data_IF_307718949797
#
_entry.id   IF_307718949797
#
_cell.length_a   1.000
_cell.length_b   1.000
_cell.length_c   1.000
_cell.angle_alpha   90.00
_cell.angle_beta   90.00
_cell.angle_gamma   90.00
#
_symmetry.space_group_name_H-M   'P 1'
#
loop_
_entity.id
_entity.type
_entity.pdbx_description
1 polymer ?
#
# COMPACT_ATOMS: atom_id res chain seq x y z
N UNK A 1 -32.10 1.11 -48.79
CA UNK A 1 -30.55 -0.06 -48.68
C UNK A 1 -30.74 -0.98 -47.01
N UNK A 2 -31.32 -1.22 -46.34
CA UNK A 2 -31.09 -2.05 -45.34
C UNK A 2 -29.79 -1.91 -44.65
N UNK A 3 -29.87 -0.97 -43.22
CA UNK A 3 -28.45 -1.41 -42.39
C UNK A 3 -28.58 -2.42 -42.02
N UNK A 4 -27.26 -3.00 -42.60
CA UNK A 4 -26.83 -3.99 -41.95
C UNK A 4 -27.27 -4.72 -40.48
N UNK A 5 -27.46 -5.45 -39.77
CA UNK A 5 -27.33 -5.95 -38.29
C UNK A 5 -25.66 -5.06 -37.60
N UNK A 6 -24.91 -5.14 -38.30
CA UNK A 6 -23.64 -4.47 -37.55
C UNK A 6 -23.81 -3.36 -38.00
N UNK A 7 -24.16 -2.79 -38.86
CA UNK A 7 -24.32 -0.96 -38.93
C UNK A 7 -25.24 -0.41 -37.93
N UNK A 8 -26.11 -1.18 -37.35
CA UNK A 8 -26.75 -0.54 -36.37
C UNK A 8 -26.05 -0.79 -34.88
N UNK A 9 -25.64 -2.14 -34.79
CA UNK A 9 -25.36 -2.50 -33.41
C UNK A 9 -23.88 -2.02 -33.25
N UNK A 10 -22.95 -1.37 -34.23
CA UNK A 10 -21.47 -1.51 -33.88
C UNK A 10 -21.14 -0.76 -32.37
N UNK A 11 -21.92 0.78 -32.33
CA UNK A 11 -21.53 1.21 -31.37
C UNK A 11 -21.45 0.40 -29.83
N UNK A 12 -22.46 -0.50 -29.82
CA UNK A 12 -22.81 -1.39 -28.93
C UNK A 12 -22.40 -2.81 -28.50
N UNK A 13 -21.55 -3.41 -29.67
CA UNK A 13 -20.79 -4.53 -29.90
C UNK A 13 -19.81 -4.33 -29.71
N UNK A 14 -18.96 -3.33 -30.71
CA UNK A 14 -17.47 -3.50 -30.44
C UNK A 14 -16.70 -3.14 -29.30
N UNK A 15 -17.57 -2.81 -28.40
CA UNK A 15 -16.57 -2.30 -27.28
C UNK A 15 -16.73 -4.10 -26.36
N UNK A 16 -17.69 -4.36 -26.55
CA UNK A 16 -17.91 -5.83 -25.73
C UNK A 16 -16.96 -6.61 -26.73
N UNK A 17 -16.77 -6.90 -28.41
CA UNK A 17 -16.05 -7.46 -28.49
C UNK A 17 -14.47 -7.42 -28.63
N UNK A 18 -13.82 -5.78 -27.95
CA UNK A 18 -13.00 -5.30 -27.73
C UNK A 18 -12.62 -5.61 -26.46
N UNK A 19 -13.47 -6.09 -25.62
CA UNK A 19 -12.77 -6.07 -23.89
C UNK A 19 -13.30 -7.71 -23.64
N UNK A 20 -14.05 -8.78 -24.88
CA UNK A 20 -14.04 -9.47 -24.14
C UNK A 20 -12.69 -10.30 -24.19
N UNK A 21 -11.09 -10.40 -25.00
CA UNK A 21 -10.12 -11.19 -24.19
C UNK A 21 -9.73 -10.90 -23.53
N UNK A 22 -9.47 -9.41 -22.86
CA UNK A 22 -9.21 -9.08 -21.72
C UNK A 22 -9.82 -9.41 -20.68
N UNK A 23 -10.99 -9.22 -20.71
CA UNK A 23 -12.17 -9.88 -19.77
C UNK A 23 -12.09 -11.51 -18.93
N UNK A 24 -11.88 -12.21 -20.19
CA UNK A 24 -11.35 -13.47 -20.31
C UNK A 24 -10.73 -14.03 -19.39
N UNK A 25 -9.29 -13.54 -19.81
CA UNK A 25 -7.84 -13.43 -18.81
C UNK A 25 -8.12 -12.50 -17.67
N UNK A 26 -8.93 -11.70 -17.50
CA UNK A 26 -8.79 -11.39 -15.96
C UNK A 26 -9.97 -12.55 -15.32
N UNK A 27 -11.06 -12.82 -15.55
CA UNK A 27 -11.83 -14.11 -14.98
C UNK A 27 -11.11 -15.16 -15.00
N UNK A 28 -9.82 -15.98 -15.70
CA UNK A 28 -9.34 -17.19 -15.43
C UNK A 28 -8.57 -16.75 -14.49
N UNK A 29 -7.42 -15.49 -14.73
CA UNK A 29 -6.12 -15.75 -13.93
C UNK A 29 -6.45 -14.78 -12.52
N UNK A 30 -7.76 -14.20 -12.66
CA UNK A 30 -7.47 -13.08 -11.42
C UNK A 30 -9.13 -13.43 -10.57
N UNK A 31 -9.93 -13.83 -11.03
CA UNK A 31 -11.46 -13.71 -10.62
C UNK A 31 -11.64 -15.50 -9.89
N UNK A 32 -11.67 -16.72 -11.18
CA UNK A 32 -11.13 -18.06 -10.90
C UNK A 32 -10.07 -18.19 -9.22
N UNK A 33 -9.16 -17.72 -9.00
CA UNK A 33 -8.23 -17.90 -8.43
C UNK A 33 -8.65 -17.51 -6.95
N UNK A 34 -9.21 -15.85 -6.84
CA UNK A 34 -10.26 -15.34 -5.95
C UNK A 34 -11.20 -17.21 -5.41
N UNK A 35 -11.97 -16.55 -6.37
CA UNK A 35 -13.22 -17.78 -5.66
C UNK A 35 -12.45 -18.99 -5.33
N UNK A 36 -11.73 -19.87 -6.01
CA UNK A 36 -11.20 -20.89 -5.41
C UNK A 36 -10.23 -21.22 -4.38
N UNK A 37 -9.38 -19.32 -3.73
CA UNK A 37 -9.03 -19.32 -2.53
C UNK A 37 -10.40 -19.34 -1.48
N UNK A 38 -11.12 -18.31 -1.77
CA UNK A 38 -12.69 -18.68 -1.01
C UNK A 38 -12.75 -19.90 -0.75
N UNK A 39 -13.60 -20.89 -1.59
CA UNK A 39 -13.41 -22.43 -1.65
C UNK A 39 -12.30 -22.92 -0.77
N UNK A 40 -11.73 -23.09 -0.63
CA UNK A 40 -10.30 -23.58 -0.55
C UNK A 40 -10.41 -23.23 1.47
N UNK A 41 -10.82 -21.95 1.86
CA UNK A 41 -10.52 -21.81 2.91
C UNK A 41 -11.32 -22.44 3.98
N UNK A 42 -12.50 -23.36 3.39
CA UNK A 42 -13.92 -24.38 4.51
C UNK A 42 -13.29 -25.56 4.29
N UNK A 43 -12.28 -26.01 3.74
CA UNK A 43 -11.34 -27.03 4.10
C UNK A 43 -9.74 -27.14 4.88
N UNK A 44 -9.64 -28.29 5.33
CA UNK A 44 -8.28 -28.70 5.81
C UNK A 44 -7.46 -28.99 4.80
N UNK A 45 -6.44 -28.60 4.31
CA UNK A 45 -5.52 -28.82 2.85
C UNK A 45 -4.46 -29.06 3.00
N UNK A 46 -3.41 -29.68 2.20
CA UNK A 46 -2.10 -29.51 2.39
C UNK A 46 -1.32 -28.76 0.67
N UNK A 47 -2.51 -28.94 0.09
CA UNK A 47 -1.91 -28.59 -0.94
C UNK A 47 -1.80 -30.12 -2.22
N UNK A 48 -2.11 -31.36 -1.99
CA UNK A 48 -1.65 -32.02 -3.21
C UNK A 48 -2.66 -33.60 -2.32
N UNK A 49 -2.56 -33.59 -0.75
CA UNK A 49 -3.64 -34.58 -0.83
C UNK A 49 -5.52 -34.38 -0.95
N UNK A 50 -6.42 -34.92 0.00
CA UNK A 50 -7.10 -35.16 -0.12
C UNK A 50 -8.10 -34.09 0.79
N UNK A 51 -9.08 -33.52 -0.02
CA UNK A 51 -9.50 -31.87 0.83
C UNK A 51 -11.06 -32.87 1.76
N UNK A 52 -10.45 -31.82 3.12
CA UNK A 52 -11.18 -32.18 4.23
C UNK A 52 -12.31 -31.14 4.48
N UNK A 53 -13.54 -31.37 4.37
CA UNK A 53 -14.35 -30.22 4.95
C UNK A 53 -14.67 -29.86 6.44
N UNK A 54 -14.05 -28.38 6.90
CA UNK A 54 -14.24 -28.73 8.45
C UNK A 54 -14.55 -27.41 8.07
N UNK A 55 -15.42 -26.87 7.14
CA UNK A 55 -16.60 -25.34 7.34
C UNK A 55 -15.85 -24.61 8.01
N UNK A 56 -15.98 -23.80 8.84
CA UNK A 56 -15.45 -22.46 9.70
C UNK A 56 -14.36 -22.80 10.46
N UNK A 57 -13.82 -24.08 10.58
CA UNK A 57 -12.92 -25.02 11.66
C UNK A 57 -11.27 -24.14 10.96
N UNK A 58 -10.82 -23.53 10.32
CA UNK A 58 -9.77 -22.24 9.74
C UNK A 58 -10.15 -21.14 10.12
N UNK A 59 -10.89 -20.56 10.23
CA UNK A 59 -11.42 -19.19 11.01
C UNK A 59 -11.53 -19.32 12.81
N UNK A 60 -11.97 -20.43 13.28
CA UNK A 60 -11.54 -20.48 14.51
C UNK A 60 -10.65 -20.43 14.96
N UNK A 61 -9.96 -21.45 14.62
CA UNK A 61 -8.59 -21.64 14.91
C UNK A 61 -8.21 -20.16 14.59
N UNK A 62 -7.79 -19.49 13.42
CA UNK A 62 -7.26 -18.38 13.21
C UNK A 62 -7.72 -17.25 14.36
N UNK A 63 -8.70 -17.52 15.01
CA UNK A 63 -9.47 -16.19 15.99
C UNK A 63 -8.32 -16.42 17.34
N UNK A 64 -8.21 -17.84 17.26
CA UNK A 64 -7.22 -18.30 18.89
C UNK A 64 -6.00 -18.32 18.92
N UNK A 65 -5.23 -17.98 17.46
CA UNK A 65 -3.96 -18.22 16.95
C UNK A 65 -3.10 -16.55 17.21
N UNK A 66 -2.27 -16.45 18.39
CA UNK A 66 -1.62 -15.70 19.06
C UNK A 66 -0.64 -14.53 17.80
N UNK A 67 -0.33 -15.56 16.79
CA UNK A 67 0.66 -15.25 15.73
C UNK A 67 -0.28 -13.89 14.47
N UNK A 68 -1.63 -14.30 14.32
CA UNK A 68 -2.87 -13.84 13.98
C UNK A 68 -2.87 -12.45 14.55
N UNK A 69 -2.96 -12.29 16.13
CA UNK A 69 -3.42 -11.56 16.33
C UNK A 69 -2.13 -10.50 16.14
N UNK A 70 -0.85 -10.98 16.47
CA UNK A 70 0.18 -10.20 16.47
C UNK A 70 0.20 -9.87 14.83
N UNK A 71 -0.13 -10.49 14.09
CA UNK A 71 -0.23 -9.99 12.50
C UNK A 71 -1.03 -8.87 12.10
N UNK A 72 -2.14 -8.79 12.70
CA UNK A 72 -3.51 -7.76 13.03
C UNK A 72 -2.69 -6.50 13.18
N UNK A 73 -1.93 -6.57 14.62
CA UNK A 73 -1.68 -5.82 15.71
C UNK A 73 -0.50 -4.83 14.91
N UNK A 74 0.22 -5.46 14.33
CA UNK A 74 1.55 -5.16 13.45
C UNK A 74 0.48 -4.24 11.93
N UNK A 75 -0.19 -4.68 11.31
CA UNK A 75 -0.70 -4.24 10.05
C UNK A 75 -1.52 -2.96 10.30
N UNK A 76 -2.27 -2.78 11.83
CA UNK A 76 -2.91 -1.30 12.37
C UNK A 76 -1.74 -0.40 12.91
N UNK A 77 -0.33 -1.07 12.94
CA UNK A 77 0.94 -0.32 13.57
C UNK A 77 1.71 0.21 11.87
N UNK A 78 1.37 -0.46 10.77
CA UNK A 78 1.73 -0.19 9.28
C UNK A 78 0.77 0.68 9.07
N UNK A 79 -0.61 0.55 9.39
CA UNK A 79 -1.30 1.18 8.42
C UNK A 79 -1.29 3.00 9.32
N UNK A 80 -1.32 3.07 10.12
CA UNK A 80 -0.98 4.42 11.15
C UNK A 80 0.49 4.82 10.88
N UNK A 81 1.61 4.62 10.74
CA UNK A 81 2.86 4.90 10.20
C UNK A 81 2.78 5.11 8.22
N UNK A 82 1.76 4.51 7.46
CA UNK A 82 1.84 4.29 6.50
C UNK A 82 1.13 5.68 5.82
N UNK A 83 0.14 6.54 7.20
CA UNK A 83 -0.18 7.35 7.07
C UNK A 83 -0.01 8.61 7.40
N UNK A 84 1.07 8.73 7.79
CA UNK A 84 2.18 9.26 7.65
C UNK A 84 2.70 10.19 6.29
N UNK A 85 2.89 9.40 5.37
CA UNK A 85 3.60 10.07 4.25
C UNK A 85 3.01 10.09 3.83
N UNK A 86 1.10 10.70 3.17
CA UNK A 86 1.27 12.34 2.96
C UNK A 86 0.97 12.89 3.15
N UNK A 87 1.10 13.13 4.41
CA UNK A 87 1.03 14.74 5.03
C UNK A 87 2.47 15.29 4.67
N UNK A 88 3.60 14.30 5.33
CA UNK A 88 4.92 14.00 5.25
C UNK A 88 5.52 14.75 3.51
N UNK A 89 4.66 13.98 2.77
CA UNK A 89 4.84 13.63 1.24
C UNK A 89 4.11 15.22 0.43
N UNK A 90 2.99 15.74 1.03
CA UNK A 90 2.52 17.05 0.91
C UNK A 90 3.71 18.31 1.19
N UNK A 91 4.31 18.12 2.40
CA UNK A 91 5.15 19.19 3.20
C UNK A 91 6.80 19.42 2.20
N UNK A 92 7.20 18.18 1.45
CA UNK A 92 8.09 18.11 0.77
C UNK A 92 7.51 18.24 -0.51
N UNK A 93 6.36 18.09 -0.93
CA UNK A 93 5.64 18.61 -2.25
C UNK A 93 5.87 20.06 -2.45
N UNK A 94 5.08 20.93 -2.01
CA UNK A 94 5.36 22.38 -1.34
C UNK A 94 6.66 22.80 -1.06
N UNK A 95 7.53 22.14 -0.77
CA UNK A 95 8.97 22.78 -0.62
C UNK A 95 9.47 22.45 -2.47
N UNK A 96 9.33 21.38 -3.01
CA UNK A 96 10.17 20.71 -3.91
C UNK A 96 9.26 21.64 -4.95
N UNK A 97 8.15 22.06 -4.85
CA UNK A 97 7.52 23.02 -6.38
C UNK A 97 8.01 24.08 -6.48
N UNK A 98 9.00 24.85 -6.64
CA UNK A 98 9.46 25.77 -7.04
C UNK A 98 10.22 25.73 -8.63
N UNK A 99 10.80 26.43 -9.35
CA UNK A 99 11.15 26.57 -10.53
C UNK A 99 12.60 26.42 -10.44
N UNK A 100 13.51 26.34 -9.51
CA UNK A 100 14.96 26.58 -9.56
C UNK A 100 15.64 25.25 -10.30
N UNK A 101 16.41 25.61 -10.98
CA UNK A 101 17.49 24.36 -11.79
C UNK A 101 17.78 22.88 -10.67
N UNK A 102 17.86 23.59 -9.42
CA UNK A 102 18.67 22.59 -8.77
C UNK A 102 17.65 21.85 -7.53
N UNK A 103 16.57 22.50 -7.81
CA UNK A 103 15.29 21.43 -7.24
C UNK A 103 14.99 20.38 -8.33
N UNK A 104 15.04 20.15 -9.52
CA UNK A 104 15.03 19.07 -10.89
C UNK A 104 15.58 18.40 -10.32
N UNK A 105 17.09 18.16 -9.88
CA UNK A 105 17.87 17.44 -9.45
C UNK A 105 17.31 16.57 -8.45
N UNK A 106 17.24 17.66 -7.41
CA UNK A 106 16.28 17.00 -5.94
C UNK A 106 15.18 16.34 -5.97
N UNK A 107 14.07 16.88 -7.27
CA UNK A 107 13.41 15.91 -7.15
C UNK A 107 13.37 14.06 -7.76
N UNK A 108 14.22 14.38 -8.63
CA UNK A 108 14.80 12.84 -9.33
C UNK A 108 15.20 11.78 -7.95
N UNK A 109 15.94 12.78 -7.38
CA UNK A 109 16.64 12.11 -5.90
C UNK A 109 15.79 11.55 -5.31
N UNK A 110 14.58 12.16 -4.97
CA UNK A 110 13.47 12.05 -3.77
C UNK A 110 12.41 10.91 -4.73
N UNK A 111 12.51 10.93 -5.82
CA UNK A 111 11.69 9.94 -6.94
C UNK A 111 12.57 8.42 -6.86
N UNK A 112 13.73 8.63 -6.70
CA UNK A 112 14.36 7.36 -6.59
C UNK A 112 13.74 6.38 -6.07
N UNK A 113 13.77 6.41 -4.64
CA UNK A 113 13.08 4.48 -4.04
C UNK A 113 11.69 4.23 -4.78
N UNK A 114 10.68 5.30 -5.15
CA UNK A 114 9.49 4.68 -5.79
C UNK A 114 10.50 3.87 -6.59
N UNK A 115 11.52 3.82 -7.23
CA UNK A 115 11.44 2.74 -8.72
C UNK A 115 12.36 1.91 -8.45
N UNK A 116 12.64 1.74 -6.71
CA UNK A 116 13.67 0.74 -6.41
C UNK A 116 12.26 -0.57 -5.92
N UNK A 117 12.94 -1.81 -6.44
CA UNK A 117 12.09 -2.48 -5.99
C UNK A 117 12.14 -2.88 -4.40
N UNK A 118 11.07 -3.25 -3.91
CA UNK A 118 10.85 -3.75 -2.12
C UNK A 118 11.91 -4.47 -1.87
N UNK A 119 12.06 -5.79 -2.54
CA UNK A 119 13.45 -6.53 -2.26
C UNK A 119 14.79 -6.06 -2.41
N UNK A 120 15.00 -5.07 -3.20
CA UNK A 120 16.27 -4.19 -2.91
C UNK A 120 16.29 -3.52 -1.96
N UNK A 121 15.12 -2.71 -1.81
CA UNK A 121 14.91 -1.38 -0.28
C UNK A 121 15.34 -2.62 1.17
N UNK A 122 14.33 -3.77 0.87
CA UNK A 122 14.95 -4.49 2.11
C UNK A 122 16.57 -5.05 2.37
N UNK A 123 17.18 -5.54 1.20
CA UNK A 123 18.27 -5.64 1.04
C UNK A 123 19.59 -4.32 1.63
N UNK A 124 19.07 -3.15 1.28
CA UNK A 124 19.69 -2.06 1.18
C UNK A 124 19.43 -1.30 3.13
N UNK A 125 18.60 -1.86 3.73
CA UNK A 125 18.19 -1.02 4.74
C UNK A 125 18.37 -2.31 5.62
N UNK A 126 18.06 -3.54 5.46
CA UNK A 126 19.45 -4.78 6.22
C UNK A 126 20.62 -5.01 6.39
N UNK A 127 21.26 -3.95 5.20
CA UNK A 127 22.71 -3.57 5.35
C UNK A 127 23.09 -2.69 6.52
N UNK A 128 22.30 -1.28 6.00
CA UNK A 128 22.08 -0.19 6.36
C UNK A 128 21.92 -0.61 8.41
N UNK A 129 20.93 -1.70 8.75
CA UNK A 129 20.94 -1.58 9.99
C UNK A 129 21.65 -2.54 10.97
N UNK A 130 22.69 -2.67 9.68
CA UNK A 130 23.77 -4.19 10.44
C UNK A 130 24.21 -3.54 11.84
N UNK A 131 24.34 -4.47 13.00
CA UNK A 131 24.91 -3.88 14.03
C UNK A 131 26.53 -3.81 14.23
N UNK A 132 27.29 -4.50 13.25
CA UNK A 132 28.20 -4.84 13.44
C UNK A 132 29.57 -3.71 11.87
N UNK A 133 28.57 -3.60 10.81
CA UNK A 133 29.08 -3.05 9.34
C UNK A 133 28.16 -1.67 9.14
N UNK A 134 27.09 -1.60 9.64
CA UNK A 134 25.96 -0.90 8.82
C UNK A 134 26.46 0.43 9.00
N UNK A 135 25.92 1.39 8.43
CA UNK A 135 25.73 2.63 8.10
C UNK A 135 25.17 3.55 9.29
N UNK A 136 23.76 2.78 10.13
CA UNK A 136 23.26 3.21 11.22
C UNK A 136 24.06 3.03 12.63
N UNK A 137 25.18 2.07 12.85
CA UNK A 137 25.91 1.27 13.44
C UNK A 137 27.27 2.62 13.70
N UNK A 138 27.72 2.56 12.39
CA UNK A 138 28.67 4.19 12.48
C UNK A 138 28.60 5.46 12.75
N UNK A 139 27.24 5.85 12.57
CA UNK A 139 26.51 7.05 13.31
C UNK A 139 26.55 7.15 14.61
N UNK A 140 25.64 5.94 15.18
CA UNK A 140 25.51 5.85 16.30
C UNK A 140 26.65 5.77 17.23
N UNK A 141 28.34 5.25 16.78
CA UNK A 141 29.23 5.76 17.38
C UNK A 141 30.31 6.20 17.59
N UNK A 142 29.86 7.33 16.15
CA UNK A 142 30.13 8.95 15.98
C UNK A 142 29.64 9.72 16.90
N UNK A 143 28.23 9.45 17.73
CA UNK A 143 27.22 10.06 18.78
C UNK A 143 27.86 9.41 19.91
N UNK A 144 28.63 8.48 20.22
CA UNK A 144 29.12 7.71 21.51
C UNK A 144 27.88 7.10 21.64
N UNK A 145 27.14 6.69 21.34
CA UNK A 145 26.04 5.73 21.68
C UNK A 145 26.39 4.01 21.45
N UNK A 146 25.79 3.19 21.87
CA UNK A 146 26.19 1.67 21.99
C UNK A 146 25.35 1.37 20.27
N UNK A 147 26.20 0.49 19.78
CA UNK A 147 25.61 -0.63 18.37
C UNK A 147 24.33 -0.86 18.64
N UNK A 148 22.98 -0.49 17.96
CA UNK A 148 21.70 -1.22 17.91
C UNK A 148 21.67 -2.06 17.02
N UNK A 149 21.21 -3.64 17.51
CA UNK A 149 20.91 -5.05 16.67
C UNK A 149 19.02 -4.30 16.65
N UNK A 150 18.86 -3.65 15.38
CA UNK A 150 17.38 -2.72 15.02
C UNK A 150 16.07 -4.02 15.03
N UNK A 151 17.22 -5.21 14.25
CA UNK A 151 15.84 -5.97 13.02
C UNK A 151 16.10 -7.55 14.06
N UNK A 152 17.03 -7.45 15.27
CA UNK A 152 17.12 -8.77 16.35
C UNK A 152 16.33 -7.96 17.57
N UNK A 153 15.67 -6.95 17.43
CA UNK A 153 15.04 -6.46 18.95
C UNK A 153 13.52 -7.16 18.92
N UNK A 154 12.51 -7.21 19.34
CA UNK A 154 11.17 -7.48 18.50
C UNK A 154 10.47 -6.46 19.42
N UNK A 155 11.01 -5.43 20.03
CA UNK A 155 10.10 -4.20 19.87
C UNK A 155 10.51 -3.13 18.66
N UNK A 156 11.34 -3.24 18.43
CA UNK A 156 12.55 -2.68 17.68
C UNK A 156 11.94 -3.13 16.08
N UNK A 157 12.44 -3.90 15.51
CA UNK A 157 12.52 -4.77 14.33
C UNK A 157 11.46 -4.09 13.37
N UNK A 158 10.00 -4.24 14.10
CA UNK A 158 8.86 -3.90 13.24
C UNK A 158 8.74 -2.33 12.69
N UNK A 159 9.24 -1.10 13.83
CA UNK A 159 9.65 -0.14 13.65
C UNK A 159 10.96 0.05 12.55
N UNK A 160 11.88 -0.43 12.10
CA UNK A 160 13.21 -0.55 11.37
C UNK A 160 12.57 -1.18 9.88
N UNK A 161 11.85 -2.30 9.52
CA UNK A 161 11.01 -2.30 8.62
C UNK A 161 10.22 -1.41 8.22
N UNK A 162 9.08 -0.48 9.09
CA UNK A 162 8.35 0.28 8.45
C UNK A 162 9.36 1.24 8.36
N UNK A 163 10.23 2.00 8.78
CA UNK A 163 10.98 3.17 8.33
C UNK A 163 11.85 3.10 7.10
N UNK A 164 12.32 1.94 6.79
CA UNK A 164 12.36 1.28 5.23
C UNK A 164 11.35 1.62 4.40
N UNK A 165 10.07 1.24 4.05
CA UNK A 165 9.00 0.91 3.89
C UNK A 165 8.63 2.07 3.53
N UNK A 166 8.81 3.05 4.86
CA UNK A 166 8.06 4.48 4.48
C UNK A 166 8.99 5.16 3.23
N UNK A 167 10.18 4.94 3.01
CA UNK A 167 11.41 5.59 2.12
C UNK A 167 10.62 5.68 0.92
N UNK A 168 10.18 4.94 0.17
CA UNK A 168 9.35 4.60 -1.10
C UNK A 168 7.92 4.91 -1.23
N UNK A 169 7.39 4.67 0.21
CA UNK A 169 6.09 5.19 0.23
C UNK A 169 5.65 6.76 0.03
N UNK A 170 6.60 7.27 0.60
CA UNK A 170 6.74 8.92 0.98
C UNK A 170 6.93 9.42 -0.70
N UNK A 171 7.83 8.40 -1.36
CA UNK A 171 8.57 8.84 -3.03
C UNK A 171 6.90 9.00 -3.63
N UNK A 172 6.19 8.01 -3.91
CA UNK A 172 5.27 7.92 -4.28
C UNK A 172 4.24 8.86 -3.86
N UNK A 173 3.70 8.71 -3.13
CA UNK A 173 2.71 9.94 -2.56
C UNK A 173 3.69 11.87 -3.05
N UNK A 174 5.14 11.76 -3.02
CA UNK A 174 5.38 13.01 -3.56
C UNK A 174 5.25 13.32 -4.41
N UNK A 175 5.37 12.18 -5.63
CA UNK A 175 4.67 12.15 -7.05
C UNK A 175 3.46 12.83 -7.44
N UNK A 176 2.29 12.37 -6.51
CA UNK A 176 1.02 12.90 -6.30
C UNK A 176 1.13 14.09 -6.13
N UNK A 177 1.50 14.43 -5.26
CA UNK A 177 1.39 15.78 -4.86
C UNK A 177 1.83 17.08 -5.66
N UNK A 178 2.85 16.47 -6.61
CA UNK A 178 3.61 17.37 -6.85
C UNK A 178 2.83 17.83 -8.48
N UNK A 179 2.34 16.32 -8.57
CA UNK A 179 1.06 16.08 -10.26
C UNK A 179 0.37 17.23 -9.60
N UNK A 180 -0.40 16.83 -8.47
CA UNK A 180 -1.62 18.04 -7.85
C UNK A 180 -1.45 19.25 -7.92
N UNK A 181 0.01 19.86 -7.36
CA UNK A 181 0.66 21.65 -7.17
C UNK A 181 0.83 21.74 -8.43
N UNK A 182 0.81 20.93 -9.54
CA UNK A 182 1.31 21.62 -10.66
C UNK A 182 -0.21 21.79 -11.68
N UNK A 183 -1.23 20.97 -11.01
CA UNK A 183 -2.77 21.42 -11.84
C UNK A 183 -3.02 22.23 -10.85
N UNK A 184 -2.71 22.97 -9.94
CA UNK A 184 -3.43 24.03 -9.18
C UNK A 184 -3.91 24.96 -10.33
N UNK A 185 -5.39 25.70 -10.13
CA UNK A 185 -5.68 27.22 -10.75
C UNK A 185 -5.28 28.44 -10.32
N UNK A 186 -4.24 28.85 -11.20
CA UNK A 186 -3.61 30.16 -11.27
C UNK A 186 -4.26 31.33 -10.98
N UNK A 187 -5.19 31.22 -11.35
CA UNK A 187 -6.28 32.23 -11.45
C UNK A 187 -6.50 32.53 -10.18
N UNK A 188 -7.19 31.46 -9.78
CA UNK A 188 -7.41 31.16 -7.93
C UNK A 188 -6.69 31.93 -7.25
N UNK A 189 -5.33 30.99 -7.08
CA UNK A 189 -4.29 31.63 -6.30
C UNK A 189 -4.29 33.25 -6.23
N UNK A 190 -3.89 33.81 -7.69
CA UNK A 190 -3.82 35.09 -7.88
C UNK A 190 -5.13 36.04 -7.01
N UNK A 191 -6.21 35.59 -7.18
CA UNK A 191 -7.28 36.29 -6.87
C UNK A 191 -6.90 36.51 -5.33
N UNK A 192 -6.85 35.09 -4.86
CA UNK A 192 -6.85 34.70 -3.33
C UNK A 192 -5.88 35.83 -2.68
N UNK A 193 -4.36 36.28 -3.77
CA UNK A 193 -4.01 37.14 -3.30
C UNK A 193 -4.20 38.41 -3.04
N UNK A 194 -4.52 38.77 -3.90
CA UNK A 194 -5.56 40.32 -4.33
C UNK A 194 -6.15 40.40 -2.98
N UNK A 195 -6.59 39.72 -2.69
CA UNK A 195 -7.47 39.52 -1.47
C UNK A 195 -6.93 39.50 -0.36
N UNK A 196 -5.89 39.35 -0.06
CA UNK A 196 -5.02 38.95 0.99
C UNK A 196 -4.42 37.80 1.70
N UNK A 197 -5.02 36.69 1.04
CA UNK A 197 -4.64 35.16 1.74
C UNK A 197 -3.15 35.14 1.18
N UNK A 198 -2.56 35.00 2.45
CA UNK A 198 -1.36 34.80 2.81
C UNK A 198 -0.69 33.48 3.43
N UNK A 199 0.16 32.86 3.18
CA UNK A 199 0.80 32.00 4.22
C UNK A 199 -0.02 30.67 5.03
N UNK A 200 -0.27 30.70 5.66
CA UNK A 200 -1.00 29.69 6.17
C UNK A 200 -3.06 29.66 5.70
N UNK A 201 -2.96 30.50 5.56
CA UNK A 201 -4.53 31.10 5.22
C UNK A 201 -4.82 30.86 4.04
N UNK A 202 -3.10 30.90 2.59
CA UNK A 202 -3.26 30.75 1.47
C UNK A 202 -3.43 28.73 1.67
N UNK A 203 -2.62 28.70 2.19
CA UNK A 203 -2.24 26.98 2.52
C UNK A 203 -3.84 26.25 2.36
N UNK A 204 -4.36 26.29 3.73
CA UNK A 204 -5.57 25.84 4.26
C UNK A 204 -7.00 26.36 3.07
N UNK A 205 -7.09 27.42 3.23
CA UNK A 205 -7.83 27.43 2.64
C UNK A 205 -8.58 27.34 0.76
N UNK A 206 -7.18 27.64 0.49
CA UNK A 206 -6.98 27.95 -1.17
C UNK A 206 -6.29 26.38 -1.87
N UNK A 207 -5.12 26.25 -1.69
CA UNK A 207 -4.15 25.11 -1.83
C UNK A 207 -4.77 24.06 -1.54
N UNK A 208 -4.80 23.51 0.20
CA UNK A 208 -5.43 22.29 0.16
C UNK A 208 -6.87 22.14 0.01
N UNK A 209 -7.58 22.43 -0.23
CA UNK A 209 -9.23 22.25 -0.93
C UNK A 209 -8.80 21.53 -2.19
N UNK A 210 -7.70 22.24 -3.40
CA UNK A 210 -8.04 21.82 -4.82
C UNK A 210 -6.84 20.56 -4.68
N UNK A 211 -5.89 20.33 -3.73
CA UNK A 211 -5.04 19.02 -3.89
C UNK A 211 -5.97 17.42 -3.27
N UNK A 212 -7.53 17.65 -2.93
CA UNK A 212 -8.41 16.72 -2.32
C UNK A 212 -8.48 15.62 -3.18
N UNK A 213 -8.32 15.81 -4.61
CA UNK A 213 -8.20 14.50 -5.19
C UNK A 213 -6.64 13.58 -4.90
N UNK A 214 -5.14 14.30 -5.23
CA UNK A 214 -4.15 14.18 -5.19
C UNK A 214 -3.94 13.23 -3.56
N UNK A 215 -4.70 13.74 -2.35
CA UNK A 215 -4.83 13.70 -0.84
C UNK A 215 -5.74 12.64 -0.61
N UNK A 216 -6.48 12.48 -1.77
CA UNK A 216 -7.43 11.08 -1.52
C UNK A 216 -6.82 9.89 -1.93
N UNK A 217 -5.97 9.94 -3.29
CA UNK A 217 -5.64 8.88 -3.83
C UNK A 217 -4.39 8.67 -3.22
N UNK A 218 -3.46 9.47 -2.54
CA UNK A 218 -2.37 9.50 -1.30
C UNK A 218 -2.86 8.63 -0.21
N UNK A 219 -3.87 8.84 0.48
CA UNK A 219 -4.00 8.06 1.68
C UNK A 219 -5.15 6.76 1.13
N UNK A 220 -5.38 6.52 -0.24
CA UNK A 220 -5.73 5.26 -0.50
C UNK A 220 -4.51 4.09 -0.89
N UNK A 221 -3.41 4.72 -1.65
CA UNK A 221 -1.93 3.66 -1.83
C UNK A 221 -1.57 3.58 -0.18
N UNK A 222 -1.21 4.45 0.12
CA UNK A 222 -0.82 3.99 1.59
C UNK A 222 -1.89 3.29 2.13
N UNK A 223 -2.93 2.96 2.66
CA UNK A 223 -3.48 2.13 3.62
C UNK A 223 -3.63 0.93 2.65
N UNK A 224 -3.36 0.55 1.09
CA UNK A 224 -3.19 -0.46 0.08
C UNK A 224 -2.39 -1.11 0.28
N UNK A 225 -0.90 -0.01 0.66
CA UNK A 225 0.18 -0.66 1.02
C UNK A 225 0.46 -1.13 2.34
N UNK A 226 -0.18 -0.63 2.95
CA UNK A 226 0.10 -1.14 4.64
C UNK A 226 -0.39 -2.38 4.97
N UNK A 227 -1.88 -2.70 4.48
CA UNK A 227 -2.08 -4.16 4.37
C UNK A 227 -2.07 -4.99 3.84
N UNK A 228 -1.19 -4.67 2.60
CA UNK A 228 -0.31 -5.53 1.43
C UNK A 228 1.28 -5.75 2.01
N UNK A 229 1.54 -5.06 3.15
CA UNK A 229 3.49 -5.11 3.17
C UNK A 229 3.30 -6.54 3.20
N UNK A 230 4.27 -7.27 2.16
CA UNK A 230 4.73 -8.73 2.57
C UNK A 230 6.29 -8.70 2.50
N UNK A 231 6.75 -8.16 1.49
CA UNK A 231 8.17 -7.82 0.55
C UNK A 231 9.36 -7.83 1.80
N UNK A 232 8.99 -6.83 2.31
CA UNK A 232 10.07 -6.12 3.17
C UNK A 232 10.30 -6.98 4.85
N UNK A 233 9.10 -7.85 4.95
CA UNK A 233 9.06 -8.15 6.71
C UNK A 233 9.59 -9.99 5.52
N UNK A 234 9.54 -10.15 4.70
CA UNK A 234 9.86 -11.39 3.94
C UNK A 234 11.45 -11.02 3.82
N UNK A 235 11.55 -10.11 3.77
CA UNK A 235 13.39 -9.91 3.00
C UNK A 235 14.17 -9.93 4.24
N UNK A 236 13.82 -9.17 5.15
CA UNK A 236 14.33 -8.44 6.23
C UNK A 236 14.73 -9.31 7.40
N UNK A 237 12.86 -9.41 8.16
CA UNK A 237 13.36 -10.23 9.08
C UNK A 237 12.43 -11.53 9.13
N UNK A 238 11.52 -12.07 8.01
CA UNK A 238 11.10 -13.42 8.12
C UNK A 238 10.06 -13.58 9.15
N UNK A 239 9.75 -12.22 9.18
CA UNK A 239 8.25 -12.17 11.06
C UNK A 239 9.03 -12.15 11.92
N UNK A 240 10.15 -12.62 12.12
CA UNK A 240 11.18 -12.36 13.11
C UNK A 240 11.75 -11.35 13.84
N UNK A 241 11.99 -11.19 15.02
CA UNK A 241 12.28 -12.16 15.41
C UNK A 241 11.04 -12.47 16.55
N UNK A 242 11.10 -14.22 17.06
CA UNK A 242 9.67 -14.90 17.77
C UNK A 242 8.44 -14.45 17.09
N UNK A 243 8.30 -13.92 15.63
CA UNK A 243 7.01 -13.35 15.25
C UNK A 243 6.41 -11.98 15.27
N UNK A 244 7.76 -11.39 15.84
CA UNK A 244 7.33 -9.92 16.47
C UNK A 244 6.89 -9.00 14.50
N UNK A 245 7.27 -9.38 14.03
CA UNK A 245 7.02 -8.59 12.85
C UNK A 245 6.45 -9.35 11.47
N UNK A 246 5.79 -10.34 12.05
CA UNK A 246 4.71 -10.93 10.96
C UNK A 246 3.51 -9.73 11.23
N UNK A 247 2.81 -10.37 9.57
CA UNK A 247 1.82 -9.28 8.94
C UNK A 247 1.13 -10.22 8.28
N UNK A 248 -0.41 -10.15 8.66
CA UNK A 248 -1.54 -10.72 7.78
C UNK A 248 -0.93 -11.15 5.82
N UNK A 249 -0.14 -10.49 5.23
CA UNK A 249 0.47 -11.48 4.26
C UNK A 249 1.27 -12.33 4.54
N UNK A 250 2.39 -11.73 5.37
CA UNK A 250 3.17 -12.95 5.64
C UNK A 250 2.94 -14.37 5.84
N UNK A 251 2.14 -13.50 6.91
CA UNK A 251 1.26 -15.32 8.08
C UNK A 251 0.92 -15.81 6.69
N UNK A 252 -0.03 -15.90 5.83
CA UNK A 252 -0.74 -15.94 5.03
C UNK A 252 0.14 -17.08 4.17
N UNK A 253 1.32 -16.47 3.62
CA UNK A 253 2.51 -17.05 2.84
C UNK A 253 3.24 -18.29 3.37
N UNK A 254 3.36 -17.98 4.89
CA UNK A 254 4.08 -18.56 5.71
C UNK A 254 3.38 -20.23 5.97
N UNK A 255 1.94 -20.15 6.66
CA UNK A 255 1.05 -20.96 6.45
C UNK A 255 0.66 -22.40 5.48
N UNK A 256 0.63 -21.19 4.32
CA UNK A 256 0.09 -21.83 2.79
C UNK A 256 1.34 -22.33 2.56
N UNK A 257 2.52 -21.88 2.38
CA UNK A 257 3.43 -22.57 1.05
C UNK A 257 4.60 -23.13 2.12
N UNK A 258 5.19 -22.62 3.26
CA UNK A 258 6.31 -23.31 4.42
C UNK A 258 5.53 -23.71 4.79
N UNK A 259 4.58 -24.23 5.98
CA UNK A 259 4.15 -25.26 6.85
C UNK A 259 2.85 -26.14 5.86
N UNK A 260 2.38 -26.02 4.59
CA UNK A 260 1.67 -27.01 3.80
C UNK A 260 0.58 -26.76 4.54
N UNK A 261 -0.28 -25.57 4.86
CA UNK A 261 -1.50 -25.63 5.40
C UNK A 261 -2.14 -24.69 4.67
N UNK A 262 -1.95 -25.08 3.40
CA UNK A 262 -3.14 -24.10 2.04
C UNK A 262 -4.67 -24.03 2.67
N UNK A 263 -5.31 -24.94 3.24
CA UNK A 263 -6.79 -24.60 3.61
C UNK A 263 -6.77 -23.28 4.89
N UNK A 264 -5.74 -22.79 5.64
CA UNK A 264 -5.39 -22.22 6.45
C UNK A 264 -5.32 -20.56 6.42
N UNK A 265 -4.02 -21.23 5.12
CA UNK A 265 -3.64 -20.12 4.69
C UNK A 265 -4.62 -18.87 3.54
N UNK A 266 -5.56 -19.99 3.02
CA UNK A 266 -6.51 -19.57 2.23
C UNK A 266 -7.65 -18.85 3.10
N UNK A 267 -7.98 -19.18 4.18
CA UNK A 267 -8.29 -18.49 5.30
C UNK A 267 -8.38 -17.11 5.47
N UNK A 268 -6.37 -17.03 5.96
CA UNK A 268 -5.95 -15.48 6.30
C UNK A 268 -6.16 -14.66 4.97
N UNK A 269 -5.87 -15.85 3.45
CA UNK A 269 -6.05 -14.79 2.61
C UNK A 269 -7.44 -13.86 2.47
N UNK A 270 -8.59 -14.66 2.36
CA UNK A 270 -10.00 -14.48 2.47
C UNK A 270 -10.03 -13.40 3.37
N UNK A 271 -9.94 -12.83 4.99
CA UNK A 271 -9.85 -12.19 5.93
C UNK A 271 -9.42 -10.60 5.19
N UNK A 272 -7.99 -11.02 4.75
CA UNK A 272 -7.40 -9.84 4.30
C UNK A 272 -8.01 -9.23 3.13
N UNK A 273 -8.30 -10.28 2.00
CA UNK A 273 -9.16 -10.26 1.36
C UNK A 273 -10.45 -9.14 1.30
N UNK A 274 -11.10 -9.50 2.38
CA UNK A 274 -12.49 -8.91 2.64
C UNK A 274 -12.11 -7.86 3.54
N UNK A 275 -11.13 -7.72 4.44
CA UNK A 275 -11.08 -6.23 4.74
C UNK A 275 -10.44 -5.23 3.40
N UNK A 276 -9.41 -5.45 2.69
CA UNK A 276 -9.12 -4.63 1.49
C UNK A 276 -10.59 -4.25 0.78
N UNK A 277 -11.92 -5.45 0.56
CA UNK A 277 -13.23 -5.03 0.26
C UNK A 277 -13.88 -4.04 0.60
N UNK A 278 -13.96 -4.22 1.84
CA UNK A 278 -14.79 -3.81 2.38
C UNK A 278 -14.04 -2.20 2.85
N UNK A 279 -12.83 -1.45 2.84
CA UNK A 279 -12.11 -0.52 2.53
C UNK A 279 -12.38 0.08 1.20
N UNK A 280 -12.23 -0.25 0.51
CA UNK A 280 -12.44 -0.31 -1.34
C UNK A 280 -14.05 0.46 -1.46
N UNK A 281 -14.45 -0.42 -1.12
CA UNK A 281 -16.22 -0.28 -1.16
C UNK A 281 -16.64 0.64 -0.30
N UNK A 282 -16.51 1.41 0.73
CA UNK A 282 -16.43 2.27 1.61
C UNK A 282 -15.93 3.28 1.49
N UNK A 283 -14.74 3.83 0.56
CA UNK A 283 -13.94 4.61 0.07
C UNK A 283 -14.88 5.13 -1.14
N UNK A 284 -15.54 4.08 -2.17
CA UNK A 284 -15.98 4.09 -3.68
C UNK A 284 -17.61 4.95 -3.21
N UNK A 285 -17.90 4.56 -1.75
CA UNK A 285 -19.35 5.25 -1.82
C UNK A 285 -19.07 6.63 -1.26
N UNK A 286 -17.70 6.80 -0.45
CA UNK A 286 -17.41 8.22 -0.55
C UNK A 286 -17.13 8.88 -1.63
N UNK A 287 -16.90 8.66 -2.43
CA UNK A 287 -16.40 9.37 -3.39
C UNK A 287 -18.09 9.45 -4.14
N UNK A 288 -19.14 8.76 -4.60
CA UNK A 288 -19.64 8.76 -5.60
C UNK A 288 -20.86 9.42 -4.50
N UNK A 289 -20.89 9.81 -3.67
CA UNK A 289 -22.01 10.72 -2.25
C UNK A 289 -21.38 12.12 -2.57
N UNK A 290 -19.71 12.33 -3.01
CA UNK A 290 -19.22 13.62 -2.76
C UNK A 290 -19.31 14.22 -3.97
N UNK A 291 -19.80 13.85 -5.25
CA UNK A 291 -19.97 13.73 -6.62
C UNK A 291 -21.34 14.36 -7.10
N UNK A 292 -22.03 13.37 -6.12
CA UNK A 292 -23.48 13.50 -6.21
C UNK A 292 -24.19 15.18 -5.22
N UNK A 293 -23.11 15.28 -3.94
CA UNK A 293 -23.57 16.14 -3.45
C UNK A 293 -22.96 17.94 -3.94
N UNK A 294 -22.66 17.90 -5.17
CA UNK A 294 -21.75 19.06 -5.85
C UNK A 294 -22.95 18.94 -6.98
N UNK A 295 -23.69 18.26 -7.46
CA UNK A 295 -24.81 18.95 -8.29
C UNK A 295 -25.97 19.63 -7.56
#
# INVERSE_FOLDING_TARGET
MQANFWDRNQLKLAPVFFLTPAILFFAVYVLHPIFSSLWISFFEWDGVGDMLWVGFGNYIEMWEDDRVHTAIRNNVLWLICFLLAPPLSLALGIFLNQELSEIKFAKSLFFFPFVVSPVVVGLIFSWFYNPKYGLLDSFLELLGMQPLALLSDENLANFGIIAAALWPQIAYCLILYLTGLAALNKEMIESARIDGARGWSMFWNIILPQLRPATFIAVVVSVLGALRSFDLVAIMTQGGPWGSTTVLAYEMVEQAIFNYRMGYGAALATILFLILDIYIAWFLIRVWLNEKGRL
#
